data_IF_079602982672
#
_entry.id   IF_079602982672
#
_cell.length_a   1.000
_cell.length_b   1.000
_cell.length_c   1.000
_cell.angle_alpha   90.00
_cell.angle_beta   90.00
_cell.angle_gamma   90.00
#
_symmetry.space_group_name_H-M   'P 1'
#
loop_
_entity.id
_entity.type
_entity.pdbx_description
1 polymer ?
#
# COMPACT_ATOMS: atom_id res chain seq x y z
N UNK A 1 -25.02 -6.21 5.28
CA UNK A 1 -24.40 -5.49 6.06
C UNK A 1 -24.35 -7.05 6.92
N UNK A 2 -25.27 -7.42 7.61
CA UNK A 2 -25.11 -8.92 8.50
C UNK A 2 -24.25 -10.03 7.60
N UNK A 3 -24.86 -10.52 6.43
CA UNK A 3 -24.28 -11.39 5.36
C UNK A 3 -22.33 -10.66 5.29
N UNK A 4 -22.14 -9.40 5.51
CA UNK A 4 -20.77 -9.19 5.05
C UNK A 4 -19.93 -9.13 6.39
N UNK A 5 -20.55 -9.59 7.49
CA UNK A 5 -19.75 -9.52 8.53
C UNK A 5 -19.72 -10.87 9.07
N UNK A 6 -20.69 -11.78 8.42
CA UNK A 6 -20.71 -13.18 8.69
C UNK A 6 -19.17 -13.81 7.77
N UNK A 7 -19.20 -12.97 6.14
CA UNK A 7 -17.99 -13.82 5.48
C UNK A 7 -16.97 -13.28 6.10
N UNK A 8 -16.34 -12.10 6.64
CA UNK A 8 -15.53 -11.51 6.99
C UNK A 8 -15.24 -12.70 8.53
N UNK A 9 -16.19 -12.85 9.53
CA UNK A 9 -16.04 -13.75 10.80
C UNK A 9 -15.62 -14.95 10.11
N UNK A 10 -16.05 -15.68 8.91
CA UNK A 10 -15.51 -17.11 8.42
C UNK A 10 -14.65 -17.06 7.95
N UNK A 11 -14.11 -15.99 6.89
CA UNK A 11 -12.71 -15.84 6.82
C UNK A 11 -11.61 -15.99 7.80
N UNK A 12 -11.71 -15.26 8.94
CA UNK A 12 -11.00 -15.30 10.40
C UNK A 12 -11.00 -16.38 10.64
N UNK A 13 -12.13 -17.24 10.83
CA UNK A 13 -11.98 -18.37 11.50
C UNK A 13 -11.44 -19.48 10.93
N UNK A 14 -11.65 -19.25 9.52
CA UNK A 14 -10.81 -20.31 8.65
C UNK A 14 -9.41 -20.14 9.01
N UNK A 15 -9.03 -19.16 8.90
CA UNK A 15 -7.37 -18.91 8.73
C UNK A 15 -6.63 -18.89 9.97
N UNK A 16 -7.66 -18.51 10.95
CA UNK A 16 -6.73 -19.01 12.46
C UNK A 16 -6.96 -20.64 13.03
N UNK A 17 -8.03 -21.47 12.18
CA UNK A 17 -7.80 -23.22 11.99
C UNK A 17 -6.61 -23.22 11.69
N UNK A 18 -6.66 -23.13 10.23
CA UNK A 18 -5.66 -23.91 9.64
C UNK A 18 -4.26 -23.34 10.29
N UNK A 19 -3.96 -21.90 10.58
CA UNK A 19 -2.55 -21.62 11.22
C UNK A 19 -2.49 -22.60 12.62
N UNK A 20 -3.18 -22.52 13.40
CA UNK A 20 -3.69 -23.32 15.05
C UNK A 20 -2.96 -25.26 14.53
N UNK A 21 -4.12 -25.22 13.43
CA UNK A 21 -4.46 -27.17 13.15
C UNK A 21 -2.26 -27.61 12.60
N UNK A 22 -1.81 -26.22 11.48
CA UNK A 22 -0.66 -26.26 11.43
C UNK A 22 0.40 -25.86 12.23
N UNK A 23 0.07 -25.61 13.34
CA UNK A 23 1.21 -25.15 14.35
C UNK A 23 1.24 -26.08 15.30
N UNK A 24 -0.14 -27.09 15.47
CA UNK A 24 -0.32 -28.69 16.05
C UNK A 24 0.74 -29.33 15.60
N UNK A 25 0.16 -29.67 14.50
CA UNK A 25 0.61 -30.96 14.05
C UNK A 25 2.24 -30.65 13.25
N UNK A 26 3.15 -29.33 13.14
CA UNK A 26 4.08 -29.20 13.18
C UNK A 26 5.30 -30.01 13.83
N UNK A 27 5.65 -31.08 13.43
CA UNK A 27 7.18 -31.15 14.51
C UNK A 27 7.91 -30.63 14.40
N UNK A 28 7.68 -29.66 15.26
CA UNK A 28 9.07 -29.24 15.33
C UNK A 28 10.13 -29.57 16.41
N UNK A 29 11.25 -29.86 15.58
CA UNK A 29 12.22 -30.84 16.28
C UNK A 29 12.96 -29.40 16.97
N UNK A 30 13.91 -29.71 17.98
CA UNK A 30 14.47 -28.88 19.15
C UNK A 30 15.06 -27.74 18.52
N UNK A 31 14.78 -26.60 18.88
CA UNK A 31 14.63 -25.66 19.36
C UNK A 31 16.34 -24.72 19.51
N UNK A 32 17.08 -25.05 17.88
CA UNK A 32 18.10 -25.02 17.47
C UNK A 32 18.61 -23.60 17.37
N UNK A 33 19.59 -22.63 17.49
CA UNK A 33 20.38 -21.42 17.18
C UNK A 33 20.03 -21.15 15.77
N UNK A 34 20.45 -22.29 15.34
CA UNK A 34 20.95 -21.93 13.79
C UNK A 34 19.91 -22.26 12.99
N UNK A 35 19.24 -22.61 13.69
CA UNK A 35 16.69 -22.19 13.26
C UNK A 35 16.52 -21.49 13.17
N UNK A 36 17.29 -20.53 14.51
CA UNK A 36 16.86 -19.48 14.97
C UNK A 36 17.17 -18.47 14.18
N UNK A 37 18.55 -18.44 13.73
CA UNK A 37 19.53 -17.27 13.08
C UNK A 37 19.07 -16.62 11.72
N UNK A 38 19.02 -15.28 11.45
CA UNK A 38 18.51 -14.87 9.95
C UNK A 38 19.44 -15.21 9.13
N UNK A 39 18.77 -15.77 8.06
CA UNK A 39 19.37 -16.84 6.61
C UNK A 39 20.11 -15.62 5.71
N UNK A 40 21.21 -15.50 5.90
CA UNK A 40 22.09 -14.42 4.86
C UNK A 40 23.17 -15.85 3.64
N UNK A 41 22.22 -16.27 2.71
CA UNK A 41 22.95 -17.28 2.23
C UNK A 41 23.76 -18.44 2.56
N UNK A 42 23.60 -18.99 3.84
CA UNK A 42 24.40 -19.59 4.80
C UNK A 42 25.41 -19.15 5.44
N UNK A 43 25.76 -17.54 5.58
CA UNK A 43 26.81 -16.82 6.05
C UNK A 43 25.70 -16.43 7.32
N UNK A 44 26.70 -15.46 8.09
CA UNK A 44 26.47 -14.82 9.67
C UNK A 44 26.05 -13.58 9.24
N UNK A 45 25.12 -12.31 9.25
CA UNK A 45 24.71 -11.62 8.63
C UNK A 45 26.06 -10.60 8.94
N UNK A 46 26.57 -9.87 8.49
CA UNK A 46 27.35 -8.71 8.04
C UNK A 46 27.17 -7.52 9.51
N UNK A 47 25.68 -6.94 9.00
CA UNK A 47 24.87 -6.42 9.57
C UNK A 47 23.58 -6.39 9.94
N UNK A 48 22.91 -5.62 10.79
CA UNK A 48 21.42 -5.96 10.97
C UNK A 48 21.26 -6.14 9.35
N UNK A 49 19.57 -6.24 9.73
CA UNK A 49 18.74 -5.90 8.28
C UNK A 49 17.98 -4.35 8.57
N UNK A 50 18.06 -3.60 9.57
CA UNK A 50 17.68 -2.51 9.58
C UNK A 50 18.70 -1.02 9.11
N UNK A 51 18.99 -1.42 8.20
CA UNK A 51 20.01 -0.22 7.40
C UNK A 51 18.92 0.78 6.85
N UNK A 52 20.19 1.72 7.06
CA UNK A 52 19.28 3.00 6.41
C UNK A 52 19.14 2.77 4.85
N UNK A 53 17.69 2.69 4.62
CA UNK A 53 17.41 2.68 2.92
C UNK A 53 17.27 3.59 2.11
N UNK A 54 17.55 3.25 1.00
CA UNK A 54 17.51 4.58 0.14
C UNK A 54 16.22 5.82 -0.27
N UNK A 55 16.69 6.68 0.21
CA UNK A 55 15.84 8.13 0.33
C UNK A 55 14.79 8.01 -1.33
N UNK A 56 14.91 7.59 -2.13
CA UNK A 56 14.29 7.19 -3.51
C UNK A 56 13.05 6.53 -3.25
N UNK A 57 12.94 5.75 -2.23
CA UNK A 57 11.85 4.78 -2.59
C UNK A 57 10.60 5.58 -1.81
N UNK A 58 11.65 6.58 -0.16
CA UNK A 58 10.77 7.66 0.79
C UNK A 58 10.10 8.38 -0.01
N UNK A 59 10.83 8.89 -1.22
CA UNK A 59 10.00 9.42 -1.56
C UNK A 59 8.76 9.20 -2.62
N UNK A 60 9.21 8.31 -3.23
CA UNK A 60 8.13 7.30 -4.00
C UNK A 60 6.68 6.86 -2.81
N UNK A 61 6.77 6.58 -1.54
CA UNK A 61 5.82 6.61 -0.90
C UNK A 61 5.09 7.44 -0.36
N UNK A 62 5.98 9.04 -0.38
CA UNK A 62 5.63 10.07 0.35
C UNK A 62 4.44 10.79 -1.43
N UNK A 63 5.19 10.62 -2.40
CA UNK A 63 3.89 10.96 -3.44
C UNK A 63 2.64 9.60 -3.98
N UNK A 64 2.62 8.91 -3.49
CA UNK A 64 1.95 7.46 -3.30
C UNK A 64 0.74 8.34 -2.44
N UNK A 65 0.87 8.50 -0.98
CA UNK A 65 0.22 9.17 -0.02
C UNK A 65 -0.23 9.89 -0.39
N UNK A 66 0.17 11.41 -1.09
CA UNK A 66 -0.46 12.63 -1.53
C UNK A 66 -1.65 11.89 -2.65
N UNK A 67 -1.22 11.42 -4.07
CA UNK A 67 -2.13 10.77 -4.83
C UNK A 67 -3.27 9.93 -4.01
N UNK A 68 -3.16 9.15 -3.14
CA UNK A 68 -4.32 9.04 -2.72
C UNK A 68 -5.32 9.96 -1.41
N UNK A 69 -4.80 10.81 -1.19
CA UNK A 69 -6.03 11.95 -0.82
C UNK A 69 -6.41 12.77 -2.09
N UNK A 70 -5.62 12.67 -3.24
CA UNK A 70 -6.33 13.22 -4.23
C UNK A 70 -7.19 12.44 -5.21
N UNK A 71 -7.39 10.88 -5.46
CA UNK A 71 -8.12 9.82 -5.67
C UNK A 71 -9.51 10.23 -4.55
N UNK A 72 -9.27 10.55 -3.51
CA UNK A 72 -10.56 10.48 -2.36
C UNK A 72 -11.16 11.44 -3.06
N UNK A 73 -10.29 12.84 -3.45
CA UNK A 73 -11.38 14.15 -3.70
C UNK A 73 -11.87 13.83 -5.17
N UNK A 74 -11.36 13.27 -6.23
CA UNK A 74 -12.02 12.93 -6.97
C UNK A 74 -13.54 11.88 -6.77
N UNK A 75 -13.31 10.87 -5.99
CA UNK A 75 -14.54 10.43 -5.78
C UNK A 75 -15.76 11.13 -5.81
N UNK A 76 -15.78 11.98 -5.15
CA UNK A 76 -17.38 12.47 -4.60
C UNK A 76 -17.82 12.92 -6.40
N UNK A 77 -16.34 14.08 -6.96
CA UNK A 77 -16.76 14.36 -8.32
C UNK A 77 -17.87 13.55 -9.12
N UNK A 78 -17.93 12.49 -9.10
CA UNK A 78 -18.49 11.59 -10.45
C UNK A 78 -20.16 11.44 -9.80
N UNK A 79 -20.35 11.10 -8.34
CA UNK A 79 -21.70 11.18 -8.02
C UNK A 79 -22.37 12.52 -7.75
N UNK A 80 -21.66 13.95 -8.00
CA UNK A 80 -22.45 15.31 -7.42
C UNK A 80 -23.11 15.59 -9.03
N UNK A 81 -22.47 15.09 -10.13
CA UNK A 81 -23.11 15.42 -10.85
C UNK A 81 -24.57 15.63 -11.59
N UNK A 82 -24.85 14.54 -10.80
CA UNK A 82 -26.60 14.58 -10.25
C UNK A 82 -27.46 15.80 -9.60
N UNK A 83 -26.62 16.44 -8.72
CA UNK A 83 -26.97 17.41 -7.71
C UNK A 83 -26.73 18.63 -7.89
N UNK A 84 -26.23 18.91 -9.01
CA UNK A 84 -25.21 20.53 -9.36
C UNK A 84 -25.67 20.63 -10.60
N UNK A 85 -25.66 22.04 -10.99
CA UNK A 85 -25.29 22.43 -12.53
C UNK A 85 -24.46 21.87 -13.36
N UNK A 86 -24.58 21.26 -14.74
CA UNK A 86 -23.37 20.48 -15.38
C UNK A 86 -22.67 21.47 -15.49
N UNK A 87 -22.89 22.54 -15.87
CA UNK A 87 -21.78 23.56 -16.40
C UNK A 87 -20.76 23.95 -14.83
N UNK A 88 -21.18 23.87 -13.99
CA UNK A 88 -20.31 24.24 -12.90
C UNK A 88 -19.43 22.98 -12.18
N UNK A 89 -19.79 22.27 -12.48
CA UNK A 89 -19.71 20.86 -12.30
C UNK A 89 -18.28 19.87 -13.34
N UNK A 90 -18.59 20.07 -14.59
CA UNK A 90 -17.84 20.11 -15.08
C UNK A 90 -16.98 21.35 -15.66
N UNK A 91 -16.79 22.69 -14.94
CA UNK A 91 -15.52 23.67 -14.78
C UNK A 91 -14.66 23.29 -13.69
N UNK A 92 -15.51 22.97 -12.53
CA UNK A 92 -14.42 22.65 -11.71
C UNK A 92 -13.93 21.53 -11.45
N UNK A 93 -14.33 20.57 -11.99
CA UNK A 93 -13.78 19.00 -12.12
C UNK A 93 -13.04 19.36 -13.33
N UNK A 94 -12.65 19.70 -14.46
CA UNK A 94 -11.97 19.99 -15.24
C UNK A 94 -10.67 21.01 -14.70
N UNK A 95 -10.69 21.53 -13.88
CA UNK A 95 -9.80 22.79 -13.32
C UNK A 95 -9.13 22.13 -12.26
N UNK A 96 -9.85 21.18 -11.70
CA UNK A 96 -9.45 20.41 -10.31
C UNK A 96 -8.31 19.48 -11.55
N UNK A 97 -8.45 18.64 -12.04
CA UNK A 97 -7.80 17.94 -13.01
C UNK A 97 -6.87 18.25 -13.35
N UNK A 98 -6.69 19.47 -14.17
CA UNK A 98 -6.05 20.21 -15.04
C UNK A 98 -4.62 20.63 -13.83
N UNK A 99 -4.91 20.76 -12.23
CA UNK A 99 -4.18 20.99 -11.39
C UNK A 99 -3.31 19.70 -11.08
N UNK A 100 -4.31 18.98 -10.94
CA UNK A 100 -3.17 17.26 -10.40
C UNK A 100 -2.65 17.20 -12.02
N UNK A 101 -2.76 16.98 -13.36
CA UNK A 101 -1.90 16.80 -14.33
C UNK A 101 -0.82 17.79 -14.02
N UNK A 102 -0.51 18.76 -13.60
CA UNK A 102 0.65 19.99 -13.85
C UNK A 102 1.49 19.55 -12.45
N UNK A 103 0.75 19.00 -11.16
CA UNK A 103 1.47 18.77 -10.70
C UNK A 103 2.22 17.79 -10.66
N UNK A 104 1.70 16.63 -11.61
CA UNK A 104 2.79 15.07 -11.68
C UNK A 104 3.39 15.51 -12.57
N UNK A 105 3.32 16.59 -13.75
CA UNK A 105 4.18 16.90 -14.64
C UNK A 105 5.48 17.52 -14.16
N UNK A 106 4.92 18.31 -13.03
CA UNK A 106 6.18 18.80 -12.43
C UNK A 106 6.99 17.93 -11.36
N UNK A 107 6.34 16.98 -10.36
CA UNK A 107 7.11 15.61 -10.04
C UNK A 107 7.93 14.99 -11.12
N UNK A 108 7.62 14.44 -11.96
CA UNK A 108 8.60 13.89 -13.13
C UNK A 108 9.28 14.80 -13.58
N UNK A 109 9.00 15.86 -14.29
CA UNK A 109 10.63 17.25 -14.68
C UNK A 109 11.80 17.09 -13.18
N UNK A 110 10.94 16.82 -12.05
CA UNK A 110 12.21 16.78 -11.30
C UNK A 110 12.79 15.63 -11.23
N UNK A 111 12.09 14.25 -11.49
CA UNK A 111 13.50 13.30 -11.43
C UNK A 111 12.57 12.52 -10.32
N UNK A 112 11.39 13.01 -9.69
CA UNK A 112 10.94 12.05 -8.59
C UNK A 112 10.89 10.53 -8.63
N UNK A 113 10.33 10.32 -10.33
CA UNK A 113 9.52 9.55 -10.60
C UNK A 113 10.02 8.75 -11.18
N UNK A 114 11.78 8.90 -11.65
CA UNK A 114 13.06 8.55 -12.03
C UNK A 114 14.01 7.52 -11.05
N UNK A 115 13.57 6.15 -11.23
CA UNK A 115 14.29 4.90 -10.99
C UNK A 115 15.87 5.54 -11.74
N UNK A 116 17.21 5.54 -10.58
CA UNK A 116 19.11 5.54 -11.00
C UNK A 116 19.16 4.08 -12.40
N UNK A 117 18.91 4.57 -13.57
CA UNK A 117 20.34 3.26 -13.78
C UNK A 117 21.65 3.17 -12.69
#
# INVERSE_FOLDING_TARGET
>A
MLTINLIILLTLLVTTLIMILSSVLSKKTIIDREKMSPFECGFDPKTSARLPFSLRFFLIAVIFLIFDVEITLILPLAHISSFTNVFSWSFTGLFFLLVLLFGLYYEWYKGALEWSN
#
